data_IF_770768003212
#
_entry.id   IF_770768003212
#
_cell.length_a   1.000
_cell.length_b   1.000
_cell.length_c   1.000
_cell.angle_alpha   90.00
_cell.angle_beta   90.00
_cell.angle_gamma   90.00
#
_symmetry.space_group_name_H-M   'P 1'
#
loop_
_entity.id
_entity.type
_entity.pdbx_description
1 polymer ?
#
# COMPACT_ATOMS: atom_id res chain seq x y z
N UNK A 1 -4.40 11.30 6.33
CA UNK A 1 -3.99 11.76 4.76
C UNK A 1 -4.32 10.82 3.72
N UNK A 2 -4.84 10.95 3.27
CA UNK A 2 -4.78 10.30 1.75
C UNK A 2 -4.44 10.63 0.16
N UNK A 3 -3.90 9.53 -0.24
CA UNK A 3 -3.26 10.07 -1.50
C UNK A 3 -3.39 8.72 -2.79
N UNK A 4 -4.19 8.95 -4.00
CA UNK A 4 -4.04 8.14 -4.76
C UNK A 4 -2.61 8.35 -5.61
N UNK A 5 -2.22 6.76 -6.10
CA UNK A 5 -0.78 6.64 -6.86
C UNK A 5 -0.47 5.37 -7.40
N UNK A 6 -0.93 5.49 -8.73
CA UNK A 6 -0.33 4.16 -9.51
C UNK A 6 -1.29 3.00 -9.31
N UNK A 7 -2.59 3.71 -9.45
CA UNK A 7 -3.85 2.51 -9.07
C UNK A 7 -3.88 2.32 -8.16
N UNK A 8 -3.59 3.02 -7.01
CA UNK A 8 -3.39 2.43 -5.94
C UNK A 8 -4.33 3.65 -4.52
N UNK A 9 -4.68 3.64 -3.51
CA UNK A 9 -4.63 4.51 -2.76
C UNK A 9 -4.21 4.21 -1.34
N UNK A 10 -3.79 4.84 -0.73
CA UNK A 10 -2.90 5.09 0.05
C UNK A 10 -3.38 5.69 1.48
N UNK A 11 -3.62 5.25 2.59
CA UNK A 11 -4.13 5.96 3.82
C UNK A 11 -2.96 6.33 4.58
N UNK A 12 -2.77 7.24 5.24
CA UNK A 12 -2.31 7.09 6.76
C UNK A 12 -2.91 7.42 8.29
N UNK A 13 -2.50 6.56 8.97
CA UNK A 13 -3.41 6.44 10.08
C UNK A 13 -2.29 6.55 11.02
N UNK A 14 -3.38 6.96 12.45
CA UNK A 14 -1.87 6.70 13.61
C UNK A 14 -2.67 5.51 14.76
N UNK A 15 -1.57 4.85 14.70
CA UNK A 15 -1.77 3.53 15.41
C UNK A 15 -1.64 3.83 16.96
N UNK A 16 -0.57 4.74 17.27
CA UNK A 16 -0.64 5.01 18.67
C UNK A 16 -0.56 6.28 18.66
N UNK A 17 0.09 7.51 19.40
CA UNK A 17 0.76 8.88 19.95
C UNK A 17 1.75 8.79 18.56
N UNK A 18 2.09 9.38 17.61
CA UNK A 18 2.73 9.99 16.94
C UNK A 18 3.86 8.70 16.30
N UNK A 19 3.00 7.86 16.10
CA UNK A 19 3.37 6.26 15.42
C UNK A 19 2.33 5.90 14.48
N UNK A 20 2.65 6.63 12.93
CA UNK A 20 1.66 6.61 11.65
C UNK A 20 2.31 5.20 10.82
N UNK A 21 1.10 4.95 10.21
CA UNK A 21 1.17 3.62 9.42
C UNK A 21 0.39 4.03 8.23
N UNK A 22 1.16 3.01 6.99
CA UNK A 22 0.22 3.46 5.76
C UNK A 22 -0.38 2.13 5.31
N UNK A 23 -1.92 2.34 4.76
CA UNK A 23 -2.44 1.40 4.33
C UNK A 23 -2.65 1.51 2.97
N UNK A 24 -2.38 0.28 2.20
CA UNK A 24 -2.29 0.87 0.56
C UNK A 24 -3.96 -0.53 0.20
N UNK A 25 -4.94 0.36 -0.38
CA UNK A 25 -6.04 -0.55 -1.07
C UNK A 25 -5.86 -0.45 -2.69
N UNK A 26 -6.82 -0.78 -3.82
CA UNK A 26 -6.17 -0.78 -5.24
C UNK A 26 -7.33 0.43 -5.18
N UNK A 27 -7.74 0.92 -5.88
CA UNK A 27 -8.28 2.78 -6.45
C UNK A 27 -9.61 1.68 -6.65
N UNK A 28 -9.49 0.67 -7.70
CA UNK A 28 -10.69 0.37 -7.77
C UNK A 28 -11.73 -0.78 -7.26
N UNK A 29 -11.22 -0.75 -5.86
CA UNK A 29 -11.77 -1.51 -5.08
C UNK A 29 -11.56 -2.96 -4.52
N UNK A 30 -10.70 -3.56 -6.27
CA UNK A 30 -10.50 -5.10 -6.27
C UNK A 30 -9.48 -5.61 -5.33
N UNK A 31 -9.27 -6.78 -4.23
CA UNK A 31 -8.23 -7.12 -3.52
C UNK A 31 -7.15 -6.65 -4.23
N UNK A 32 -6.47 -6.34 -3.02
CA UNK A 32 -4.73 -6.37 -3.56
C UNK A 32 -4.14 -8.44 -3.45
N UNK A 33 -3.99 -8.37 -4.59
CA UNK A 33 -3.34 -9.93 -4.56
C UNK A 33 -2.39 -10.09 -4.47
N UNK A 34 -1.28 -10.85 -3.89
CA UNK A 34 -0.06 -10.87 -3.04
C UNK A 34 0.25 -12.47 -3.04
N UNK A 35 1.09 -12.93 -4.27
CA UNK A 35 1.53 -14.30 -4.12
C UNK A 35 0.15 -14.93 -3.79
N UNK A 36 -0.90 -14.89 -4.52
CA UNK A 36 -2.02 -15.14 -5.32
C UNK A 36 -3.15 -15.29 -4.06
N UNK A 37 -2.47 -14.71 -2.75
CA UNK A 37 -3.67 -13.85 -1.83
C UNK A 37 -4.40 -12.97 -1.75
N UNK A 38 -5.57 -12.84 -1.89
CA UNK A 38 -6.49 -11.51 -1.74
C UNK A 38 -6.46 -10.90 -0.35
N UNK A 39 -6.07 -9.62 -0.44
CA UNK A 39 -6.02 -9.11 0.56
C UNK A 39 -7.15 -7.26 0.43
N UNK A 40 -7.96 -7.20 1.21
CA UNK A 40 -8.77 -6.05 1.16
C UNK A 40 -8.08 -4.72 1.26
N UNK A 41 -7.20 -4.57 2.12
CA UNK A 41 -6.08 -3.78 2.15
C UNK A 41 -4.57 -4.34 2.87
N UNK A 42 -3.75 -3.49 2.65
CA UNK A 42 -2.63 -4.05 2.69
C UNK A 42 -1.67 -2.69 3.57
N UNK A 43 -1.28 -3.45 4.68
CA UNK A 43 -0.87 -1.80 6.26
C UNK A 43 0.57 -2.38 5.91
N UNK A 44 1.38 -1.13 5.42
CA UNK A 44 3.13 -1.62 6.05
C UNK A 44 3.85 -1.45 7.02
N UNK A 45 4.08 -2.10 7.61
CA UNK A 45 4.25 -3.11 8.77
C UNK A 45 5.75 -1.51 9.25
N UNK A 46 5.73 -0.73 9.24
CA UNK A 46 6.67 0.20 9.93
C UNK A 46 5.71 1.75 10.19
N UNK A 47 6.44 2.19 11.72
CA UNK A 47 5.88 3.05 12.38
C UNK A 47 6.85 4.50 11.84
N UNK A 48 5.96 5.62 11.30
CA UNK A 48 6.81 6.86 11.11
C UNK A 48 6.13 7.77 12.57
N UNK A 49 7.19 8.88 12.18
CA UNK A 49 6.83 9.77 13.03
C UNK A 49 5.53 10.60 12.15
N UNK A 50 5.84 10.39 11.41
CA UNK A 50 5.04 12.02 10.15
C UNK A 50 4.01 11.04 9.36
N UNK A 51 2.74 11.29 9.05
CA UNK A 51 1.74 10.92 8.09
C UNK A 51 2.32 10.98 6.51
N UNK A 52 2.95 12.31 6.42
CA UNK A 52 3.89 12.23 4.84
C UNK A 52 5.12 11.22 4.72
N UNK A 53 6.12 11.08 5.65
CA UNK A 53 6.43 9.86 5.63
C UNK A 53 5.89 8.57 5.23
N UNK A 54 5.28 8.27 5.78
CA UNK A 54 3.97 7.14 6.01
C UNK A 54 3.83 6.93 4.62
N UNK A 55 3.28 8.25 4.18
CA UNK A 55 2.90 8.27 2.22
C UNK A 55 3.97 7.74 1.45
N UNK A 56 4.87 8.38 2.12
CA UNK A 56 5.89 8.29 0.98
C UNK A 56 6.85 6.94 1.10
N UNK A 57 6.81 6.29 2.01
CA UNK A 57 7.35 4.90 2.24
C UNK A 57 6.18 3.71 1.21
N UNK A 58 5.15 4.02 1.64
CA UNK A 58 3.91 3.18 0.90
C UNK A 58 4.13 3.26 -0.64
N UNK A 59 4.40 4.79 -0.86
CA UNK A 59 4.69 4.58 -2.59
C UNK A 59 6.44 3.99 -3.08
N UNK A 60 6.95 3.85 -2.04
CA UNK A 60 8.40 3.14 -2.55
C UNK A 60 8.05 2.15 -2.32
N UNK A 61 7.10 1.36 -1.05
CA UNK A 61 6.47 -0.25 -1.62
C UNK A 61 6.13 -0.68 -2.87
N UNK A 62 5.19 0.57 -3.08
CA UNK A 62 4.37 -0.14 -4.24
C UNK A 62 5.12 -0.21 -5.61
N UNK A 63 6.07 0.83 -5.83
CA UNK A 63 6.99 0.82 -6.92
C UNK A 63 7.85 -0.66 -7.03
N UNK A 64 8.49 -0.84 -5.31
CA UNK A 64 9.67 -2.12 -5.45
C UNK A 64 8.12 -3.35 -5.98
N UNK A 65 7.39 -3.33 -5.11
CA UNK A 65 6.71 -5.00 -5.46
C UNK A 65 5.52 -4.44 -6.19
N UNK A 66 5.38 -3.92 -7.33
CA UNK A 66 3.60 -3.24 -8.03
C UNK A 66 3.50 -4.50 -8.75
N UNK A 67 4.66 -5.45 -9.06
CA UNK A 67 4.20 -6.83 -9.64
C UNK A 67 3.79 -7.44 -9.47
N UNK A 68 4.02 -7.51 -7.91
CA UNK A 68 3.32 -8.56 -6.69
C UNK A 68 1.69 -8.17 -6.21
N UNK A 69 1.60 -6.99 -6.24
CA UNK A 69 0.45 -5.78 -5.99
C UNK A 69 -0.76 -6.67 -6.80
N UNK A 70 -0.10 -6.30 -8.12
CA UNK A 70 -1.47 -7.13 -9.48
C UNK A 70 -1.44 -8.53 -9.39
N UNK A 71 -0.62 -9.02 -8.83
CA UNK A 71 -0.60 -10.82 -9.15
C UNK A 71 -0.73 -11.31 -10.57
N UNK A 72 0.52 -10.43 -10.89
CA UNK A 72 0.34 -10.80 -12.32
C UNK A 72 1.62 -11.95 -12.81
N UNK A 73 1.12 -12.27 -13.30
CA UNK A 73 2.02 -13.00 -13.39
C UNK A 73 1.83 -12.64 -15.21
N UNK A 74 1.79 -12.06 -15.39
CA UNK A 74 1.68 -12.00 -15.75
C UNK A 74 2.48 -11.78 -16.51
N UNK A 75 2.70 -11.97 -16.55
CA UNK A 75 2.96 -12.14 -17.17
C UNK A 75 3.36 -12.14 -18.13
N UNK A 76 3.24 -11.84 -18.14
CA UNK A 76 3.05 -12.60 -18.61
C UNK A 76 2.97 -12.59 -19.34
N UNK A 77 3.88 -12.67 -19.82
CA UNK A 77 3.86 -12.09 -20.32
C UNK A 77 3.97 -12.58 -20.76
#
# INVERSE_FOLDING_TARGET
MTCDYNGFNIESFEAGTGLWHARIRRADQEPVVIDGLPFAALEVGFAWPDPAEAITHAKTHIDRFKARYFGVSHATA
#
